data_IF_220937884901
#
_entry.id   IF_220937884901
#
_cell.length_a   1.000
_cell.length_b   1.000
_cell.length_c   1.000
_cell.angle_alpha   90.00
_cell.angle_beta   90.00
_cell.angle_gamma   90.00
#
_symmetry.space_group_name_H-M   'P 1'
#
loop_
_entity.id
_entity.type
_entity.pdbx_description
1 polymer ?
#
# COMPACT_ATOMS: atom_id res chain seq x y z
N UNK A 1 -0.36 -14.82 -1.63
CA UNK A 1 -1.56 -14.34 -2.40
C UNK A 1 -1.21 -12.90 -2.51
N UNK A 2 -0.99 -12.13 -3.90
CA UNK A 2 -1.06 -11.01 -4.19
C UNK A 2 -2.44 -9.98 -4.98
N UNK A 3 -2.34 -9.40 -4.12
CA UNK A 3 -3.73 -8.18 -4.24
C UNK A 3 -2.71 -6.76 -5.36
N UNK A 4 -3.70 -6.56 -6.05
CA UNK A 4 -3.18 -4.42 -6.62
C UNK A 4 -4.60 -4.21 -7.03
N UNK A 5 -4.46 -2.64 -6.61
CA UNK A 5 -4.94 -1.58 -6.89
C UNK A 5 -4.61 -0.40 -7.15
N UNK A 6 -4.20 0.31 -8.54
CA UNK A 6 -3.52 1.30 -9.29
C UNK A 6 -1.80 0.83 -9.01
N UNK A 7 -1.21 1.99 -8.34
CA UNK A 7 0.13 1.64 -7.66
C UNK A 7 0.59 0.95 -6.91
N UNK A 8 -0.50 0.17 -5.91
CA UNK A 8 -0.41 -0.67 -4.77
C UNK A 8 -0.19 -2.19 -5.15
N UNK A 9 0.35 -2.50 -4.63
CA UNK A 9 0.52 -3.89 -4.61
C UNK A 9 0.35 -4.69 -2.93
N UNK A 10 -0.37 -5.30 -2.62
CA UNK A 10 -0.71 -5.83 -1.30
C UNK A 10 -0.61 -7.24 -1.37
N UNK A 11 0.60 -7.51 -0.67
CA UNK A 11 1.40 -8.78 -0.66
C UNK A 11 1.12 -9.60 1.06
N UNK A 12 0.40 -10.85 0.53
CA UNK A 12 -0.30 -11.35 1.84
C UNK A 12 1.49 -11.60 2.60
N UNK A 13 1.46 -11.84 4.23
CA UNK A 13 2.21 -12.29 4.78
C UNK A 13 2.04 -12.69 5.78
N UNK A 14 2.64 -13.89 6.47
CA UNK A 14 2.24 -14.90 7.70
C UNK A 14 2.03 -14.43 8.91
N UNK A 15 3.13 -13.39 9.10
CA UNK A 15 2.70 -12.40 10.63
C UNK A 15 3.78 -11.15 10.30
N UNK A 16 2.85 -10.21 10.77
CA UNK A 16 3.99 -8.82 11.02
C UNK A 16 4.90 -8.58 11.91
N UNK A 17 6.07 -8.14 10.94
CA UNK A 17 7.12 -7.61 12.27
C UNK A 17 6.46 -6.87 13.42
N UNK A 18 7.70 -6.92 14.14
CA UNK A 18 7.44 -6.38 15.69
C UNK A 18 7.89 -4.97 15.58
N UNK A 19 7.19 -4.35 16.30
CA UNK A 19 8.16 -2.38 16.54
C UNK A 19 7.01 -1.91 15.61
N UNK A 20 5.68 -2.29 14.91
CA UNK A 20 4.45 -2.04 14.16
C UNK A 20 4.25 -0.50 14.95
N UNK A 21 3.87 0.15 14.52
CA UNK A 21 3.11 1.73 14.81
C UNK A 21 1.79 1.58 14.46
N UNK A 22 0.45 2.05 14.71
CA UNK A 22 -0.81 1.72 14.11
C UNK A 22 -0.86 3.39 13.69
N UNK A 23 -0.81 3.51 12.40
CA UNK A 23 -1.44 4.96 11.81
C UNK A 23 -2.85 5.10 12.03
N UNK A 24 -3.30 6.47 12.50
CA UNK A 24 -4.64 7.26 12.54
C UNK A 24 -5.22 7.07 10.98
N UNK A 25 -6.10 6.53 11.49
CA UNK A 25 -6.98 6.81 10.32
C UNK A 25 -7.44 5.58 9.34
N UNK A 26 -7.92 6.12 7.40
CA UNK A 26 -7.75 4.65 6.78
C UNK A 26 -7.51 5.23 5.50
N UNK A 27 -6.43 6.13 5.91
CA UNK A 27 -5.54 6.25 4.04
C UNK A 27 -4.42 5.34 4.22
N UNK A 28 -4.24 4.82 3.49
CA UNK A 28 -3.36 3.45 3.34
C UNK A 28 -2.07 4.66 2.81
N UNK A 29 -2.27 4.99 1.46
CA UNK A 29 -1.77 6.27 1.17
C UNK A 29 -2.37 6.94 -0.06
N UNK A 30 -1.92 8.32 -0.57
CA UNK A 30 -2.22 9.30 -1.12
C UNK A 30 -1.91 8.92 -2.76
N UNK A 31 -2.77 8.88 -3.51
CA UNK A 31 -2.98 8.32 -4.86
C UNK A 31 -1.74 9.55 -5.85
N UNK A 32 -2.07 9.59 -6.86
CA UNK A 32 -0.46 10.72 -7.82
C UNK A 32 -1.96 11.61 -8.16
N UNK A 33 -2.80 11.27 -8.11
CA UNK A 33 -4.08 12.62 -8.44
C UNK A 33 -4.30 12.92 -7.20
N UNK A 34 -4.08 14.20 -7.34
CA UNK A 34 -4.22 15.35 -6.23
C UNK A 34 -6.00 15.39 -5.66
N UNK A 35 -5.57 14.44 -4.45
CA UNK A 35 -7.45 14.59 -3.82
C UNK A 35 -7.00 12.99 -3.51
N UNK A 36 -7.12 12.67 -4.47
CA UNK A 36 -7.04 10.79 -4.35
C UNK A 36 -6.73 10.00 -3.57
N UNK A 37 -7.33 8.77 -2.66
CA UNK A 37 -5.93 8.19 -1.77
C UNK A 37 -6.62 6.68 -1.88
N UNK A 38 -5.94 5.87 -1.49
CA UNK A 38 -6.43 4.42 -1.43
C UNK A 38 -6.54 4.26 0.08
N UNK A 39 -7.94 3.59 0.17
CA UNK A 39 -8.47 3.63 1.88
C UNK A 39 -8.85 2.32 1.82
N UNK A 40 -8.68 1.55 3.65
CA UNK A 40 -8.86 0.60 3.93
C UNK A 40 -10.18 0.97 4.28
N UNK A 41 -10.99 0.14 4.04
CA UNK A 41 -12.41 0.28 4.79
C UNK A 41 -12.62 -0.28 6.06
N UNK A 42 -12.09 -1.66 6.34
CA UNK A 42 -12.52 -1.86 7.94
C UNK A 42 -10.47 -2.84 7.60
N UNK A 43 -10.07 -2.35 9.06
CA UNK A 43 -8.71 -3.20 9.98
C UNK A 43 -7.88 -1.89 10.34
N UNK A 44 -6.72 -2.20 10.67
CA UNK A 44 -5.54 -1.61 11.09
C UNK A 44 -4.55 -1.33 10.03
N UNK A 45 -3.94 -0.13 9.76
CA UNK A 45 -3.01 0.25 9.14
C UNK A 45 -1.76 0.25 10.10
N UNK A 46 -0.83 -0.53 9.60
CA UNK A 46 0.39 -0.02 10.57
C UNK A 46 1.54 0.26 10.12
N UNK A 47 2.73 0.95 10.27
CA UNK A 47 3.95 1.69 9.55
C UNK A 47 5.30 0.99 10.37
N UNK A 48 5.95 0.41 10.29
CA UNK A 48 7.54 0.33 10.09
C UNK A 48 8.58 1.29 10.64
N UNK A 49 9.41 1.40 10.92
CA UNK A 49 10.22 2.48 11.64
C UNK A 49 11.25 3.09 10.51
N UNK A 50 10.86 2.17 9.32
CA UNK A 50 11.58 2.34 7.70
C UNK A 50 10.43 3.53 6.83
N UNK A 51 9.29 3.17 6.99
CA UNK A 51 8.27 3.67 6.70
C UNK A 51 7.08 3.05 5.62
N UNK A 52 7.48 1.51 5.61
CA UNK A 52 7.05 0.37 5.60
C UNK A 52 5.37 0.07 6.05
N UNK A 53 4.77 0.20 5.23
CA UNK A 53 3.26 0.07 5.01
C UNK A 53 2.73 -1.22 5.66
N UNK A 54 1.96 -1.99 6.61
CA UNK A 54 1.56 -3.05 6.57
C UNK A 54 -0.12 -2.69 6.82
N UNK A 55 -0.64 -4.05 6.42
CA UNK A 55 -2.23 -4.05 7.18
C UNK A 55 -2.62 -5.49 7.95
N UNK A 56 -3.27 -4.55 8.63
CA UNK A 56 -4.19 -5.68 9.62
C UNK A 56 -5.75 -6.05 9.43
N UNK A 57 -6.14 -7.25 8.95
CA UNK A 57 -7.24 -7.39 8.44
C UNK A 57 -8.18 -8.24 9.09
N UNK A 58 -9.01 -7.92 10.36
CA UNK A 58 -9.57 -9.17 10.89
C UNK A 58 -10.85 -9.56 10.79
N UNK A 59 -11.32 -8.86 9.86
CA UNK A 59 -12.31 -9.45 8.68
C UNK A 59 -12.88 -9.13 7.04
N UNK A 60 -12.52 -10.04 6.42
CA UNK A 60 -12.78 -9.14 4.42
C UNK A 60 -13.28 -8.24 5.12
N UNK A 61 -12.58 -7.33 3.95
CA UNK A 61 -12.65 -5.86 3.77
C UNK A 61 -12.58 -5.31 2.44
N UNK A 62 -12.57 -4.19 1.92
CA UNK A 62 -11.98 -3.62 0.95
C UNK A 62 -11.07 -2.51 0.46
N UNK A 63 -10.48 -2.38 0.14
CA UNK A 63 -9.90 -0.84 -0.41
C UNK A 63 -10.01 -0.50 -1.17
N UNK A 64 -10.37 0.55 -1.46
CA UNK A 64 -11.09 1.72 -2.34
C UNK A 64 -10.16 2.77 -2.95
N UNK A 65 -10.50 3.28 -3.91
CA UNK A 65 -9.73 4.48 -4.51
C UNK A 65 -10.82 5.01 -5.34
N UNK A 66 -10.86 6.56 -5.80
CA UNK A 66 -11.76 7.05 -6.00
C UNK A 66 -11.86 6.84 -7.82
N UNK A 67 -10.52 6.12 -8.31
CA UNK A 67 -10.32 5.83 -9.71
C UNK A 67 -10.59 4.34 -10.51
N UNK A 68 -10.29 3.89 -9.17
CA UNK A 68 -9.92 2.28 -9.33
C UNK A 68 -11.71 1.66 -8.54
N UNK A 69 -11.89 0.32 -8.81
CA UNK A 69 -12.76 -0.82 -8.56
C UNK A 69 -12.16 -1.16 -7.23
N UNK A 70 -13.11 -0.93 -6.18
CA UNK A 70 -12.89 -1.42 -4.83
C UNK A 70 -12.22 -3.27 -5.23
N UNK A 71 -11.12 -3.63 -4.72
CA UNK A 71 -10.72 -4.98 -4.38
C UNK A 71 -11.49 -5.13 -2.52
N UNK A 72 -11.46 -6.37 -3.15
CA UNK A 72 -11.75 -7.48 -1.90
C UNK A 72 -10.24 -8.21 -1.20
N UNK A 73 -10.32 -7.52 -0.10
CA UNK A 73 -8.70 -8.38 0.65
C UNK A 73 -9.50 -8.96 2.22
N UNK A 74 -9.15 -10.63 1.75
CA UNK A 74 -9.47 -11.00 2.59
C UNK A 74 -8.84 -10.73 4.26
N UNK A 75 -9.22 -11.64 5.37
CA UNK A 75 -8.97 -11.56 6.44
C UNK A 75 -7.29 -11.98 6.69
N UNK A 76 -6.60 -11.21 7.28
CA UNK A 76 -5.01 -11.45 7.43
C UNK A 76 -4.11 -10.71 7.60
N UNK A 77 -2.42 -11.00 7.19
CA UNK A 77 -2.09 -9.43 7.31
C UNK A 77 -1.35 -9.79 5.96
N UNK A 78 -1.42 -8.15 5.47
CA UNK A 78 -0.56 -7.79 4.17
C UNK A 78 0.60 -6.86 4.59
N UNK A 79 2.11 -6.91 3.77
CA UNK A 79 2.68 -6.09 3.43
C UNK A 79 2.13 -5.12 2.40
N UNK A 80 2.04 -3.92 2.43
CA UNK A 80 1.83 -2.50 1.06
C UNK A 80 2.93 -2.19 0.44
N UNK A 81 3.29 -2.64 -0.93
CA UNK A 81 4.23 -2.37 -1.88
C UNK A 81 3.84 -0.92 -2.74
N UNK A 82 4.39 0.23 -2.38
CA UNK A 82 4.17 0.64 -3.62
C UNK A 82 5.17 0.28 -5.14
N UNK A 83 4.03 0.07 -6.14
CA UNK A 83 4.61 -0.42 -7.27
C UNK A 83 5.13 1.07 -8.15
N UNK A 84 6.20 2.06 -7.86
CA UNK A 84 6.92 2.96 -8.81
C UNK A 84 7.25 2.31 -10.40
N UNK A 85 7.08 2.70 -10.85
CA UNK A 85 7.17 2.88 -12.61
C UNK A 85 8.87 3.32 -12.44
N UNK A 86 9.69 2.14 -12.81
CA UNK A 86 11.23 2.69 -12.80
C UNK A 86 11.37 3.16 -14.12
N UNK A 87 11.44 5.29 -14.04
CA UNK A 87 12.06 6.27 -14.55
C UNK A 87 14.02 5.55 -14.60
N UNK A 88 14.53 4.89 -15.63
CA UNK A 88 15.72 5.14 -15.61
C UNK A 88 16.07 6.75 -15.97
N UNK A 89 16.17 7.61 -15.35
CA UNK A 89 16.35 9.43 -15.89
C UNK A 89 17.87 9.05 -15.49
N UNK A 90 19.02 7.83 -15.50
CA UNK A 90 20.02 8.79 -15.36
C UNK A 90 21.51 7.84 -15.46
N UNK A 91 21.69 8.02 -16.88
CA UNK A 91 22.69 7.64 -17.77
C UNK A 91 23.08 9.16 -18.24
N UNK A 92 24.14 10.12 -17.63
CA UNK A 92 25.33 10.70 -17.88
C UNK A 92 25.62 11.59 -18.88
N UNK A 93 25.82 12.31 -19.12
CA UNK A 93 26.30 13.58 -19.90
C UNK A 93 27.47 12.76 -21.15
N UNK A 94 26.88 13.03 -22.11
CA UNK A 94 27.85 12.56 -23.10
C UNK A 94 28.85 14.11 -23.76
N UNK A 95 29.76 14.18 -23.05
CA UNK A 95 30.93 15.03 -23.38
C UNK A 95 31.47 14.60 -24.73
N UNK A 96 31.23 15.33 -25.78
CA UNK A 96 31.74 15.37 -26.84
C UNK A 96 33.85 15.08 -27.13
#
# INVERSE_FOLDING_TARGET
MMYRQGDLLFQAVHRLPEGLIPRSGQVIVEGEATGHSHRLLQGSILEDAQGALFLEVGKATQVIHQEHHAIELPAGCYRVIRQREYTPEAIREVTD
#
